data_IF_065357756005
#
_entry.id   IF_065357756005
#
_cell.length_a   1.000
_cell.length_b   1.000
_cell.length_c   1.000
_cell.angle_alpha   90.00
_cell.angle_beta   90.00
_cell.angle_gamma   90.00
#
_symmetry.space_group_name_H-M   'P 1'
#
loop_
_entity.id
_entity.type
_entity.pdbx_description
1 polymer ?
#
# COMPACT_ATOMS: atom_id res chain seq x y z
N UNK A 1 2.10 -28.12 0.08
CA UNK A 1 3.08 -28.93 1.14
C UNK A 1 5.04 -28.98 0.44
N UNK A 2 4.70 -29.33 -1.19
CA UNK A 2 5.68 -29.25 -2.01
C UNK A 2 6.66 -27.82 -2.19
N UNK A 3 5.99 -27.15 -2.26
CA UNK A 3 6.31 -25.30 -2.30
C UNK A 3 7.16 -25.06 -1.13
N UNK A 4 6.62 -25.84 0.11
CA UNK A 4 7.26 -25.72 1.46
C UNK A 4 8.62 -25.98 1.57
N UNK A 5 8.84 -27.20 1.37
CA UNK A 5 10.33 -27.86 1.38
C UNK A 5 11.05 -27.68 0.78
N UNK A 6 10.73 -26.84 -1.06
CA UNK A 6 11.70 -26.56 -2.18
C UNK A 6 12.17 -25.42 -1.45
N UNK A 7 11.15 -24.08 -0.96
CA UNK A 7 11.57 -22.87 -0.33
C UNK A 7 12.33 -23.27 0.66
N UNK A 8 12.20 -24.40 1.55
CA UNK A 8 13.05 -24.10 2.85
C UNK A 8 14.47 -24.46 2.51
N UNK A 9 14.72 -25.75 1.41
CA UNK A 9 15.69 -26.07 1.45
C UNK A 9 16.91 -25.26 0.07
N UNK A 10 15.90 -24.12 -0.26
CA UNK A 10 17.02 -23.16 -0.94
C UNK A 10 17.28 -22.17 -0.10
N UNK A 11 16.83 -22.31 1.33
CA UNK A 11 16.95 -21.06 2.36
C UNK A 11 18.06 -21.26 3.42
N UNK A 12 18.07 -22.43 3.61
CA UNK A 12 18.95 -22.88 4.64
C UNK A 12 20.69 -22.37 4.12
N UNK A 13 21.06 -22.05 2.95
CA UNK A 13 22.88 -21.48 2.74
C UNK A 13 22.61 -20.10 2.72
N UNK A 14 21.46 -19.51 2.66
CA UNK A 14 21.16 -17.73 3.10
C UNK A 14 21.05 -17.20 4.34
N UNK A 15 20.53 -17.75 5.23
CA UNK A 15 20.90 -17.14 6.48
C UNK A 15 22.45 -17.17 7.46
N UNK A 16 23.42 -18.12 6.95
CA UNK A 16 24.77 -17.91 7.33
C UNK A 16 25.99 -17.03 6.41
N UNK A 17 24.98 -16.23 5.13
CA UNK A 17 26.01 -15.62 5.03
C UNK A 17 24.99 -14.19 5.01
N UNK A 18 24.04 -14.09 5.95
CA UNK A 18 23.37 -12.73 6.35
C UNK A 18 23.43 -12.09 7.91
N UNK A 19 24.14 -12.81 8.17
CA UNK A 19 24.56 -12.39 9.78
C UNK A 19 25.67 -11.49 10.34
N UNK A 20 26.77 -11.70 9.51
CA UNK A 20 28.05 -10.66 9.38
C UNK A 20 28.61 -9.95 8.63
N UNK A 21 27.41 -8.92 7.88
CA UNK A 21 28.14 -7.30 7.37
C UNK A 21 26.86 -6.83 7.18
N UNK A 22 27.77 -5.88 8.53
CA UNK A 22 27.17 -4.41 8.74
C UNK A 22 27.25 -3.85 7.73
N UNK A 23 26.55 -3.85 7.07
CA UNK A 23 25.97 -2.84 5.73
C UNK A 23 24.44 -2.76 6.02
N UNK A 24 24.55 -1.46 5.24
CA UNK A 24 23.00 -1.25 4.79
C UNK A 24 22.05 -2.11 4.39
N UNK A 25 20.97 -2.89 4.64
CA UNK A 25 20.55 -4.50 3.90
C UNK A 25 19.95 -3.72 2.73
N UNK A 26 20.02 -4.15 1.39
CA UNK A 26 19.82 -4.29 0.33
C UNK A 26 18.14 -4.27 0.70
N UNK A 27 17.86 -3.83 0.04
CA UNK A 27 16.20 -3.19 0.04
C UNK A 27 15.74 -4.39 -0.46
N UNK A 28 16.02 -5.08 -1.62
CA UNK A 28 15.71 -5.94 -2.12
C UNK A 28 15.76 -7.39 -1.03
N UNK A 29 16.24 -7.68 -0.59
CA UNK A 29 17.03 -8.49 0.44
C UNK A 29 16.11 -8.27 1.79
N UNK A 30 15.96 -7.31 2.24
CA UNK A 30 14.82 -6.93 3.54
C UNK A 30 13.69 -7.34 2.65
N UNK A 31 12.90 -7.21 1.97
CA UNK A 31 11.47 -7.79 1.30
C UNK A 31 11.57 -9.05 0.92
N UNK A 32 12.29 -9.45 1.05
CA UNK A 32 12.52 -11.12 0.91
C UNK A 32 12.39 -11.49 2.22
N UNK A 33 13.09 -10.83 3.14
CA UNK A 33 12.89 -11.77 4.49
C UNK A 33 11.69 -11.27 5.36
N UNK A 34 11.18 -10.49 4.71
CA UNK A 34 10.11 -9.81 5.51
C UNK A 34 8.48 -10.62 4.86
N UNK A 35 8.80 -11.21 3.32
CA UNK A 35 7.71 -11.78 3.14
C UNK A 35 7.86 -13.16 3.38
N UNK A 36 9.04 -13.88 3.16
CA UNK A 36 9.67 -14.95 4.02
C UNK A 36 8.97 -15.32 5.48
N UNK A 37 9.36 -14.36 6.60
CA UNK A 37 8.67 -13.84 7.97
C UNK A 37 7.03 -13.86 8.07
N UNK A 38 6.35 -13.02 7.03
CA UNK A 38 5.26 -13.00 6.55
C UNK A 38 4.52 -14.56 6.57
N UNK A 39 4.82 -15.36 5.88
CA UNK A 39 4.53 -16.84 4.95
C UNK A 39 4.64 -17.87 6.55
N UNK A 40 5.78 -17.67 7.27
CA UNK A 40 5.96 -18.15 8.48
C UNK A 40 5.29 -17.92 9.69
N UNK A 41 4.47 -16.82 9.90
CA UNK A 41 3.20 -16.35 10.97
C UNK A 41 2.46 -17.11 10.17
N UNK A 42 2.01 -17.06 9.22
CA UNK A 42 0.82 -17.59 8.54
C UNK A 42 0.97 -19.05 9.06
N UNK A 43 1.81 -19.73 8.96
CA UNK A 43 1.87 -21.13 9.22
C UNK A 43 1.67 -22.15 10.56
N UNK A 44 1.34 -20.96 11.74
CA UNK A 44 1.19 -21.54 12.82
C UNK A 44 0.33 -21.72 13.96
N UNK A 45 -0.68 -21.18 12.96
CA UNK A 45 -2.14 -21.32 13.72
C UNK A 45 -3.19 -20.40 14.19
N UNK A 46 -4.03 -20.24 14.66
CA UNK A 46 -5.23 -19.41 15.70
C UNK A 46 -4.55 -18.51 16.44
N UNK A 47 -3.22 -18.35 17.26
CA UNK A 47 -2.59 -17.58 18.07
C UNK A 47 -1.50 -16.54 17.08
N UNK A 48 -1.42 -17.00 16.14
CA UNK A 48 -0.58 -16.82 15.03
C UNK A 48 -0.87 -15.27 14.44
N UNK A 49 -2.20 -14.71 14.17
CA UNK A 49 -2.21 -13.43 14.07
C UNK A 49 -2.62 -12.42 14.63
N UNK A 50 -2.32 -12.47 15.87
CA UNK A 50 -2.24 -11.59 17.29
C UNK A 50 -0.63 -11.03 16.97
N UNK A 51 0.12 -12.09 16.97
CA UNK A 51 1.80 -11.75 16.67
C UNK A 51 2.32 -11.03 14.86
N UNK A 52 1.27 -11.78 14.75
CA UNK A 52 2.02 -11.07 13.31
C UNK A 52 1.18 -9.73 13.21
N UNK A 53 -0.12 -9.20 13.55
CA UNK A 53 -0.21 -7.69 13.89
C UNK A 53 0.91 -6.87 14.54
N UNK A 54 1.29 -7.53 15.81
CA UNK A 54 2.16 -7.08 16.42
C UNK A 54 3.92 -6.61 15.63
N UNK A 55 3.98 -7.83 14.82
CA UNK A 55 5.40 -7.36 14.55
C UNK A 55 4.95 -7.04 13.06
N UNK A 56 3.96 -6.63 12.26
CA UNK A 56 3.39 -5.66 10.92
C UNK A 56 3.44 -4.50 11.58
N UNK A 57 2.93 -4.40 12.98
CA UNK A 57 2.99 -2.63 13.51
C UNK A 57 4.37 -2.60 14.23
N UNK A 58 5.18 -3.34 15.19
CA UNK A 58 6.40 -2.70 14.82
C UNK A 58 7.50 -2.21 13.57
N UNK A 59 7.28 -3.05 12.39
CA UNK A 59 8.11 -2.70 11.12
C UNK A 59 7.41 -1.71 10.73
N UNK A 60 6.45 -1.01 10.93
CA UNK A 60 5.66 0.03 10.31
C UNK A 60 5.99 1.28 10.97
N UNK A 61 5.99 1.04 11.91
CA UNK A 61 7.02 2.01 13.03
C UNK A 61 8.27 2.10 13.07
N UNK A 62 9.11 0.87 12.72
CA UNK A 62 10.39 1.13 12.35
C UNK A 62 10.74 2.03 11.09
N UNK A 63 10.10 2.03 9.97
CA UNK A 63 9.66 2.35 8.66
C UNK A 63 9.75 4.03 8.76
N UNK A 64 8.72 4.31 9.67
CA UNK A 64 8.38 5.76 10.28
C UNK A 64 9.24 6.00 11.04
N UNK A 65 9.90 5.95 11.88
CA UNK A 65 11.41 6.34 12.56
C UNK A 65 12.54 6.41 11.29
N UNK A 66 12.63 5.57 11.12
CA UNK A 66 13.84 5.92 9.40
C UNK A 66 13.30 6.69 8.73
N UNK A 67 12.40 7.10 8.37
CA UNK A 67 11.86 8.32 7.44
C UNK A 67 11.57 9.63 8.17
N UNK A 68 11.43 9.32 9.55
CA UNK A 68 11.50 10.63 10.60
C UNK A 68 12.96 11.32 11.02
N UNK A 69 14.02 10.26 10.50
CA UNK A 69 15.30 10.81 10.52
C UNK A 69 15.70 11.01 9.27
N UNK A 70 15.15 10.71 8.02
CA UNK A 70 15.14 11.39 6.73
C UNK A 70 14.99 12.91 6.57
N UNK A 71 14.07 13.30 7.65
CA UNK A 71 13.20 14.20 7.29
C UNK A 71 14.29 15.20 8.32
N UNK A 72 14.49 14.66 9.52
CA UNK A 72 15.60 15.74 10.06
C UNK A 72 14.41 15.78 10.97
N UNK A 73 13.54 15.26 11.44
CA UNK A 73 12.09 15.37 12.38
C UNK A 73 13.28 14.28 13.85
N UNK A 74 12.17 15.25 14.92
CA UNK A 74 12.35 15.12 15.75
C UNK A 74 11.93 13.03 16.27
N UNK A 75 12.22 12.27 16.95
CA UNK A 75 11.78 10.89 17.14
C UNK A 75 10.94 11.00 18.31
N UNK A 76 11.08 12.38 19.24
CA UNK A 76 10.46 12.02 20.23
C UNK A 76 8.68 12.61 20.19
N UNK A 77 8.86 13.94 19.29
CA UNK A 77 7.52 13.90 18.33
C UNK A 77 7.23 12.81 17.80
N UNK A 78 7.80 11.95 17.34
CA UNK A 78 7.14 11.07 16.04
C UNK A 78 6.70 10.04 16.92
N UNK A 79 7.14 9.74 18.05
CA UNK A 79 6.73 8.33 19.45
C UNK A 79 5.48 8.97 19.96
N UNK A 80 5.56 10.27 20.41
CA UNK A 80 4.02 11.28 20.61
C UNK A 80 2.84 11.02 19.51
N UNK A 81 3.11 11.33 18.60
CA UNK A 81 1.92 11.34 17.24
C UNK A 81 1.41 10.28 17.49
N UNK A 82 2.42 8.66 17.19
CA UNK A 82 1.66 7.67 16.82
C UNK A 82 0.91 7.21 18.29
N UNK A 83 1.59 7.73 18.96
CA UNK A 83 0.19 7.31 20.46
C UNK A 83 -0.74 8.41 20.28
N UNK A 84 -0.82 9.48 20.11
CA UNK A 84 -1.84 10.03 19.79
C UNK A 84 -2.42 9.67 19.18
N UNK A 85 -2.37 9.28 17.37
CA UNK A 85 -2.97 8.79 16.35
C UNK A 85 -3.69 7.46 16.74
N UNK A 86 -2.65 6.68 17.40
CA UNK A 86 -3.07 5.49 17.77
C UNK A 86 -4.56 5.54 18.51
N UNK A 87 -4.43 5.63 20.35
CA UNK A 87 -5.56 6.23 20.89
C UNK A 87 -6.58 6.87 20.20
N UNK A 88 -6.42 7.98 18.69
CA UNK A 88 -7.42 8.66 18.95
C UNK A 88 -8.12 7.73 17.65
N UNK A 89 -7.44 6.65 16.59
CA UNK A 89 -7.95 5.57 16.10
C UNK A 89 -8.72 4.28 17.01
N UNK A 90 -8.70 4.16 17.94
CA UNK A 90 -9.10 3.20 18.69
C UNK A 90 -10.47 3.39 19.34
N UNK A 91 -10.95 5.04 19.21
CA UNK A 91 -12.19 5.35 19.53
C UNK A 91 -12.79 5.92 18.27
N UNK A 92 -12.32 6.48 17.70
CA UNK A 92 -12.90 7.07 16.21
C UNK A 92 -13.11 5.80 15.31
N UNK A 93 -12.87 4.46 14.96
CA UNK A 93 -12.77 3.90 14.06
C UNK A 93 -14.17 2.90 14.39
N UNK A 94 -14.16 2.23 15.88
CA UNK A 94 -15.16 2.08 16.12
C UNK A 94 -16.53 2.83 16.20
N UNK A 95 -16.48 3.82 16.73
CA UNK A 95 -17.73 4.81 16.60
C UNK A 95 -17.69 5.57 15.67
N UNK A 96 -17.32 5.27 14.64
CA UNK A 96 -17.46 5.71 13.17
C UNK A 96 -18.37 4.52 12.02
N UNK A 97 -17.79 3.28 12.37
CA UNK A 97 -17.82 1.83 12.28
C UNK A 97 -19.85 1.84 12.86
N UNK A 98 -19.87 2.27 14.01
CA UNK A 98 -21.12 1.73 14.27
C UNK A 98 -22.17 2.87 13.99
N UNK A 99 -22.03 4.08 13.91
CA UNK A 99 -22.72 5.13 13.25
C UNK A 99 -23.05 4.25 11.59
N UNK A 100 -22.31 3.87 10.83
CA UNK A 100 -22.37 3.81 9.38
C UNK A 100 -23.47 2.11 9.70
N UNK A 101 -23.10 1.39 10.67
CA UNK A 101 -23.26 0.09 10.80
C UNK A 101 -25.19 0.28 11.22
N UNK A 102 -25.14 1.23 11.87
CA UNK A 102 -26.80 1.97 12.70
C UNK A 102 -27.95 2.38 11.45
N UNK A 103 -26.97 3.55 11.00
CA UNK A 103 -27.19 4.68 9.92
C UNK A 103 -28.14 4.00 8.53
N UNK A 104 -27.08 2.99 7.78
CA UNK A 104 -27.52 2.68 6.70
C UNK A 104 -27.25 0.87 6.46
N UNK A 105 -27.87 0.51 5.61
CA UNK A 105 -27.93 -1.04 5.41
C UNK A 105 -26.59 -1.14 4.49
N UNK A 106 -25.58 -1.59 4.90
CA UNK A 106 -23.84 -1.48 4.84
C UNK A 106 -24.07 -3.34 4.26
N UNK A 107 -23.76 -3.00 2.36
CA UNK A 107 -23.88 -4.26 1.53
C UNK A 107 -24.46 -4.97 0.84
N UNK A 108 -25.80 -4.01 1.18
CA UNK A 108 -27.09 -4.11 0.31
C UNK A 108 -27.51 -3.27 -0.47
N UNK A 109 -27.35 -2.46 -0.36
CA UNK A 109 -27.90 -1.14 -1.01
C UNK A 109 -26.53 -0.76 -1.88
N UNK A 110 -26.90 -0.38 -4.02
CA UNK A 110 -25.71 0.02 -3.82
C UNK A 110 -25.23 2.23 -3.48
N UNK A 111 -25.75 2.01 -2.44
CA UNK A 111 -25.31 3.56 -1.95
C UNK A 111 -23.71 3.73 -0.95
N UNK A 112 -23.93 2.38 -0.64
CA UNK A 112 -22.71 1.62 0.64
C UNK A 112 -22.51 0.69 0.25
N UNK A 113 -21.41 0.12 -0.91
CA UNK A 113 -20.60 -0.52 -1.16
C UNK A 113 -19.85 -1.37 -0.18
N UNK A 114 -19.85 -2.84 0.22
CA UNK A 114 -18.54 -3.15 0.89
C UNK A 114 -17.38 -4.09 -0.14
N UNK A 115 -16.50 -2.86 -0.68
CA UNK A 115 -15.50 -3.25 -1.30
C UNK A 115 -14.35 -4.29 -0.86
N UNK A 116 -14.17 -4.08 0.87
CA UNK A 116 -13.54 -4.74 1.34
C UNK A 116 -13.89 -6.84 1.19
N UNK A 117 -15.28 -6.44 1.77
CA UNK A 117 -16.10 -7.56 1.80
C UNK A 117 -15.70 -8.58 0.36
N UNK A 118 -15.83 -8.12 -0.57
CA UNK A 118 -15.65 -8.89 -2.01
C UNK A 118 -14.45 -9.67 -1.89
N UNK A 119 -13.33 -8.44 -1.97
CA UNK A 119 -12.00 -9.13 -1.53
C UNK A 119 -11.64 -9.98 -0.67
N UNK A 120 -12.39 -10.00 1.05
CA UNK A 120 -12.05 -10.97 1.76
C UNK A 120 -12.54 -12.22 1.30
N UNK A 121 -13.99 -12.39 0.55
CA UNK A 121 -14.57 -13.39 0.15
C UNK A 121 -13.72 -14.37 -1.38
N UNK A 122 -12.94 -13.37 -2.03
CA UNK A 122 -12.09 -14.13 -2.94
C UNK A 122 -10.90 -14.64 -2.22
N UNK A 123 -10.35 -13.81 -0.95
CA UNK A 123 -9.42 -14.49 -0.42
C UNK A 123 -9.73 -16.23 0.17
N UNK A 124 -11.15 -15.98 0.58
CA UNK A 124 -11.77 -17.62 1.39
C UNK A 124 -11.71 -18.58 0.43
N UNK A 125 -12.50 -18.35 -0.83
CA UNK A 125 -12.25 -18.81 -2.02
C UNK A 125 -11.13 -19.50 -2.57
N UNK A 126 -9.89 -18.71 -2.66
CA UNK A 126 -8.83 -18.95 -3.06
C UNK A 126 -7.85 -20.02 -1.80
N UNK A 127 -8.69 -19.70 -0.27
CA UNK A 127 -8.05 -20.65 1.14
C UNK A 127 -8.79 -21.82 0.76
N UNK A 128 -10.18 -21.98 0.42
CA UNK A 128 -10.55 -23.43 0.30
C UNK A 128 -10.19 -23.71 -0.63
N UNK A 129 -10.46 -23.55 -1.80
CA UNK A 129 -9.91 -23.45 -3.23
C UNK A 129 -9.09 -24.08 -3.98
N UNK A 130 -8.10 -23.72 -2.51
CA UNK A 130 -6.20 -24.01 -3.57
C UNK A 130 -5.60 -23.30 -4.48
N UNK A 131 -4.56 -23.73 -5.11
CA UNK A 131 -4.08 -23.29 -6.27
C UNK A 131 -4.86 -23.31 -7.49
N UNK A 132 -5.84 -24.14 -7.49
CA UNK A 132 -6.70 -24.68 -8.14
C UNK A 132 -8.17 -23.84 -8.43
N UNK A 133 -8.17 -22.90 -7.78
CA UNK A 133 -9.32 -22.38 -7.94
C UNK A 133 -8.69 -20.57 -8.52
N UNK A 134 -7.33 -20.11 -9.12
CA UNK A 134 -6.54 -19.56 -9.12
C UNK A 134 -7.13 -19.02 -10.72
N UNK A 135 -7.71 -18.23 -11.39
CA UNK A 135 -7.67 -17.84 -12.75
C UNK A 135 -6.12 -18.62 -13.78
N UNK A 136 -6.58 -18.54 -14.38
CA UNK A 136 -5.80 -19.23 -15.90
C UNK A 136 -4.39 -18.33 -15.61
N UNK A 137 -3.44 -18.73 -15.98
CA UNK A 137 -2.07 -18.13 -15.57
C UNK A 137 -1.60 -17.29 -14.81
N UNK A 138 -2.67 -17.05 -13.33
CA UNK A 138 -1.90 -16.48 -12.67
C UNK A 138 -0.77 -16.89 -12.17
N UNK A 139 -0.57 -18.10 -11.50
CA UNK A 139 0.93 -18.33 -11.60
C UNK A 139 2.15 -17.64 -12.03
N UNK A 140 1.65 -18.08 -13.70
CA UNK A 140 2.72 -18.11 -14.47
C UNK A 140 2.91 -16.36 -14.72
N UNK A 141 2.04 -15.54 -13.89
CA UNK A 141 2.15 -13.89 -14.60
C UNK A 141 2.90 -13.17 -13.10
N UNK A 142 2.01 -14.31 -11.55
CA UNK A 142 3.20 -14.25 -10.56
C UNK A 142 4.62 -14.54 -11.02
N UNK A 143 4.97 -15.72 -11.02
CA UNK A 143 5.75 -15.73 -11.59
C UNK A 143 7.08 -15.16 -12.28
N UNK A 144 6.05 -14.97 -12.82
CA UNK A 144 7.07 -13.58 -14.21
C UNK A 144 7.54 -11.90 -13.30
N UNK A 145 6.39 -11.56 -13.03
CA UNK A 145 6.31 -10.40 -11.81
C UNK A 145 7.18 -10.75 -10.91
N UNK A 146 7.16 -11.94 -10.08
CA UNK A 146 8.34 -11.91 -9.08
C UNK A 146 9.69 -12.46 -9.75
N UNK A 147 10.59 -12.68 -10.88
CA UNK A 147 11.03 -12.66 -11.52
C UNK A 147 11.91 -11.41 -12.49
N UNK A 148 10.78 -10.76 -12.79
CA UNK A 148 10.90 -9.19 -12.77
C UNK A 148 10.93 -8.02 -12.12
N UNK A 149 10.37 -8.33 -10.52
CA UNK A 149 11.12 -7.54 -9.35
C UNK A 149 12.09 -7.64 -9.23
N UNK A 150 12.67 -9.17 -9.13
CA UNK A 150 13.78 -9.46 -8.15
C UNK A 150 15.12 -9.09 -9.34
N UNK A 151 14.78 -8.69 -10.64
CA UNK A 151 15.68 -8.70 -11.71
C UNK A 151 16.06 -7.35 -11.48
N UNK A 152 14.80 -6.51 -11.70
CA UNK A 152 14.84 -5.06 -11.56
C UNK A 152 15.69 -4.25 -10.59
N UNK A 153 15.11 -4.90 -9.07
CA UNK A 153 15.65 -4.61 -7.88
C UNK A 153 17.32 -4.64 -8.08
N UNK A 154 17.63 -6.20 -8.11
CA UNK A 154 18.89 -6.45 -8.44
C UNK A 154 20.07 -5.52 -9.05
N UNK A 155 19.43 -5.05 -10.87
CA UNK A 155 20.30 -4.09 -11.48
C UNK A 155 20.59 -2.94 -10.80
N UNK A 156 19.27 -2.62 -10.11
CA UNK A 156 19.12 -0.72 -9.50
C UNK A 156 20.42 -0.97 -8.56
N UNK A 157 20.42 -1.73 -7.92
CA UNK A 157 21.40 -2.27 -6.29
C UNK A 157 23.00 -2.33 -6.81
N UNK A 158 23.27 -2.58 -8.23
CA UNK A 158 24.32 -2.94 -8.61
C UNK A 158 25.06 -1.53 -9.89
N UNK A 159 23.80 -0.68 -10.05
CA UNK A 159 23.96 -0.11 -10.86
C UNK A 159 24.16 1.68 -9.95
N UNK A 160 25.09 2.69 -10.67
CA UNK A 160 25.06 3.65 -10.11
C UNK A 160 24.11 4.19 -10.08
N UNK A 161 24.28 5.16 -9.05
CA UNK A 161 22.67 6.17 -8.52
C UNK A 161 22.50 7.24 -9.62
N UNK A 162 22.69 7.63 -10.73
CA UNK A 162 22.79 8.70 -12.14
C UNK A 162 21.86 7.56 -12.85
N UNK A 163 22.16 6.20 -12.96
CA UNK A 163 21.49 5.37 -14.01
C UNK A 163 19.65 4.29 -12.96
N UNK A 164 20.62 4.17 -11.77
CA UNK A 164 19.52 3.79 -10.77
C UNK A 164 18.23 4.63 -10.90
N UNK A 165 18.65 6.02 -10.77
CA UNK A 165 16.85 6.84 -10.92
C UNK A 165 16.29 6.68 -12.39
N UNK A 166 16.51 6.09 -13.19
CA UNK A 166 15.66 5.60 -14.38
C UNK A 166 15.21 4.46 -14.53
N UNK A 167 15.64 3.63 -13.30
CA UNK A 167 14.75 2.36 -12.96
C UNK A 167 13.78 2.19 -12.65
N UNK A 168 13.06 1.62 -12.96
CA UNK A 168 11.66 1.62 -12.28
C UNK A 168 11.56 0.63 -11.12
N UNK A 169 10.63 1.12 -9.55
CA UNK A 169 10.78 0.13 -8.66
C UNK A 169 9.20 -0.46 -9.05
N UNK A 170 9.20 -2.16 -8.69
CA UNK A 170 8.15 -2.81 -9.34
C UNK A 170 7.32 -2.64 -8.08
N UNK A 171 7.33 -2.65 -6.92
CA UNK A 171 6.44 -1.91 -5.62
C UNK A 171 5.75 -0.78 -6.34
N UNK A 172 6.56 0.37 -6.57
CA UNK A 172 5.74 1.48 -6.75
C UNK A 172 4.91 1.38 -8.11
N UNK A 173 5.23 1.00 -9.27
CA UNK A 173 4.46 0.03 -10.36
C UNK A 173 3.24 -0.50 -9.64
N UNK A 174 3.20 -1.49 -8.87
CA UNK A 174 1.94 -1.94 -8.55
C UNK A 174 0.59 -1.18 -8.05
N UNK A 175 0.92 -0.24 -7.43
CA UNK A 175 0.01 0.68 -6.55
C UNK A 175 -1.06 1.51 -7.38
N UNK A 176 -0.73 1.77 -8.34
CA UNK A 176 -1.74 2.09 -9.36
C UNK A 176 -2.48 0.87 -9.81
N UNK A 177 -2.39 0.03 -10.18
CA UNK A 177 -2.65 -1.26 -10.94
C UNK A 177 -3.72 -1.50 -9.76
N UNK A 178 -3.28 -1.66 -8.45
CA UNK A 178 -4.06 -1.84 -7.68
C UNK A 178 -5.51 -1.32 -6.91
N UNK A 179 -5.10 0.32 -6.62
CA UNK A 179 -5.97 1.17 -6.68
C UNK A 179 -6.70 1.61 -7.46
N UNK A 180 -6.00 1.80 -8.18
CA UNK A 180 -6.62 2.38 -9.69
C UNK A 180 -5.95 3.86 -10.43
N UNK A 181 -6.28 4.03 -11.65
CA UNK A 181 -5.68 4.94 -12.81
C UNK A 181 -5.71 6.69 -11.98
N UNK A 182 -6.27 6.58 -11.11
CA UNK A 182 -6.61 7.83 -10.46
C UNK A 182 -5.32 8.12 -9.43
N UNK A 183 -4.99 7.37 -8.95
CA UNK A 183 -3.79 7.42 -8.39
C UNK A 183 -2.17 6.82 -9.28
N UNK A 184 -2.45 6.52 -10.47
CA UNK A 184 -1.38 7.01 -11.25
C UNK A 184 -1.46 8.44 -11.73
N UNK A 185 -2.40 8.76 -11.98
CA UNK A 185 -2.13 10.34 -12.22
C UNK A 185 -1.75 11.51 -11.22
N UNK A 186 -2.53 10.94 -9.94
CA UNK A 186 -1.84 12.00 -9.21
C UNK A 186 0.00 11.69 -9.00
N UNK A 187 1.04 10.18 -8.98
CA UNK A 187 1.40 9.82 -8.72
C UNK A 187 2.47 10.86 -10.00
N UNK A 188 2.05 10.76 -10.93
CA UNK A 188 2.56 11.44 -12.27
C UNK A 188 2.29 13.30 -12.09
N UNK A 189 1.55 13.97 -11.38
CA UNK A 189 2.00 15.23 -11.22
C UNK A 189 2.66 15.38 -9.55
N UNK A 190 2.67 14.40 -9.05
CA UNK A 190 3.76 14.72 -7.67
C UNK A 190 4.93 14.58 -8.16
N UNK A 191 5.31 13.58 -9.18
CA UNK A 191 6.64 13.14 -9.78
C UNK A 191 7.20 14.46 -10.47
N UNK A 192 5.88 15.23 -11.64
CA UNK A 192 6.51 16.49 -12.36
C UNK A 192 6.95 17.22 -11.22
N UNK A 193 5.98 17.81 -10.04
CA UNK A 193 5.97 19.34 -9.00
C UNK A 193 7.65 18.63 -8.85
N UNK A 194 7.57 17.40 -8.25
CA UNK A 194 9.38 17.43 -7.24
C UNK A 194 10.01 17.24 -8.64
N UNK A 195 10.13 17.35 -10.16
CA UNK A 195 11.07 17.05 -11.23
C UNK A 195 11.39 18.42 -11.14
N UNK A 196 10.43 19.58 -11.66
CA UNK A 196 10.84 21.15 -11.54
C UNK A 196 11.07 21.60 -10.68
N UNK A 197 10.69 21.55 -9.36
CA UNK A 197 11.18 21.85 -7.79
C UNK A 197 13.27 21.26 -7.80
N UNK A 198 13.28 20.07 -8.37
CA UNK A 198 14.22 19.42 -8.15
C UNK A 198 15.50 20.19 -9.29
N UNK A 199 14.95 20.79 -10.08
CA UNK A 199 15.51 21.63 -11.11
C UNK A 199 15.77 22.80 -10.71
N UNK A 200 15.30 23.77 -9.73
CA UNK A 200 15.44 24.66 -9.59
C UNK A 200 16.20 24.82 -8.35
N UNK A 201 15.81 24.33 -6.90
CA UNK A 201 16.44 23.79 -5.62
C UNK A 201 16.93 22.27 -5.33
N UNK A 202 17.65 21.40 -5.66
CA UNK A 202 17.50 20.27 -5.44
C UNK A 202 18.09 20.21 -3.69
N UNK A 203 18.62 20.70 -3.07
CA UNK A 203 18.94 20.57 -1.55
C UNK A 203 17.58 20.58 -0.91
N UNK A 204 16.53 21.31 -1.56
CA UNK A 204 15.51 21.65 -0.82
C UNK A 204 14.61 21.24 -1.25
N UNK A 205 14.37 20.39 -2.67
CA UNK A 205 13.43 19.25 -2.77
C UNK A 205 13.93 18.14 -2.42
N UNK A 206 15.09 17.40 -2.08
CA UNK A 206 15.30 16.69 -1.72
C UNK A 206 14.81 16.08 -0.02
N UNK A 207 14.87 17.77 1.12
CA UNK A 207 14.83 17.55 2.17
C UNK A 207 13.03 17.74 2.70
N UNK A 208 12.84 18.67 1.64
CA UNK A 208 10.89 19.29 2.02
C UNK A 208 9.88 18.28 0.87
N UNK A 209 10.83 18.01 -0.25
CA UNK A 209 9.81 17.19 -1.19
C UNK A 209 8.65 16.04 -0.05
N UNK A 210 9.34 15.05 0.93
CA UNK A 210 8.49 13.89 1.27
C UNK A 210 7.51 14.48 2.45
N UNK A 211 8.17 15.57 2.73
CA UNK A 211 7.03 16.46 3.94
C UNK A 211 6.26 17.55 3.41
N UNK A 212 6.14 18.05 2.35
CA UNK A 212 5.06 18.03 1.52
C UNK A 212 3.99 17.19 0.63
N UNK A 213 4.95 16.03 -0.12
CA UNK A 213 4.00 14.80 -0.08
C UNK A 213 3.36 14.05 0.96
N UNK A 214 3.45 14.39 2.00
CA UNK A 214 2.85 13.66 3.52
C UNK A 214 1.95 14.55 3.69
N UNK A 215 1.85 15.97 3.31
CA UNK A 215 1.29 16.94 3.77
C UNK A 215 0.28 16.89 2.80
N UNK A 216 0.15 16.52 1.25
CA UNK A 216 -0.45 16.65 0.60
C UNK A 216 -1.66 15.24 0.68
N UNK A 217 -1.01 14.46 0.65
CA UNK A 217 -1.70 12.82 1.17
C UNK A 217 -3.00 13.16 2.23
N UNK A 218 -2.32 14.01 3.76
CA UNK A 218 -3.22 14.02 4.72
C UNK A 218 -3.75 15.33 4.11
N UNK A 219 -3.80 16.18 3.09
CA UNK A 219 -4.74 16.81 2.87
C UNK A 219 -6.06 16.43 2.42
N UNK A 220 -5.70 15.48 1.63
CA UNK A 220 -6.98 14.75 0.43
C UNK A 220 -7.56 13.69 1.76
N UNK A 221 -7.01 13.31 2.52
CA UNK A 221 -7.72 12.48 3.96
C UNK A 221 -8.26 13.68 4.43
N UNK A 222 -8.27 14.51 4.75
CA UNK A 222 -8.88 15.37 5.70
C UNK A 222 -9.65 16.31 4.95
N UNK A 223 -10.18 16.41 3.19
CA UNK A 223 -10.90 17.00 2.36
C UNK A 223 -12.10 15.71 2.53
N UNK A 224 -11.76 14.38 2.27
CA UNK A 224 -12.76 13.74 2.92
C UNK A 224 -14.30 14.57 3.89
N UNK A 225 -14.33 14.96 4.90
CA UNK A 225 -14.57 15.12 6.26
C UNK A 225 -15.71 16.49 5.68
N UNK A 226 -15.36 17.34 4.49
CA UNK A 226 -16.25 18.48 4.69
C UNK A 226 -17.00 17.94 3.21
N UNK A 227 -16.53 16.97 2.68
CA UNK A 227 -17.02 16.29 1.60
C UNK A 227 -18.08 15.44 2.17
N UNK A 228 -17.69 14.55 2.90
CA UNK A 228 -18.84 13.99 3.30
C UNK A 228 -20.12 15.02 4.20
N UNK A 229 -19.79 15.52 4.83
CA UNK A 229 -20.96 16.73 5.43
C UNK A 229 -21.95 17.45 4.30
N UNK A 230 -21.02 17.44 3.29
CA UNK A 230 -21.89 18.40 2.02
C UNK A 230 -22.96 17.39 1.37
N UNK A 231 -22.73 16.11 1.74
CA UNK A 231 -23.29 14.92 1.29
C UNK A 231 -24.23 14.47 1.90
N UNK A 232 -24.09 14.54 3.70
CA UNK A 232 -25.24 14.56 4.20
C UNK A 232 -26.10 15.69 4.24
N UNK A 233 -25.35 17.27 3.77
CA UNK A 233 -26.60 18.22 3.74
C UNK A 233 -27.47 18.39 2.44
N UNK A 234 -26.89 16.70 1.19
CA UNK A 234 -27.68 16.74 0.02
C UNK A 234 -27.75 18.02 -1.10
N UNK A 235 -26.23 18.62 -0.19
CA UNK A 235 -25.82 19.67 -1.39
C UNK A 235 -25.95 19.12 -3.44
N UNK A 236 -26.75 19.83 -4.08
CA UNK A 236 -26.18 19.31 -5.66
C UNK A 236 -24.93 19.30 -5.83
N UNK A 237 -24.14 18.60 -6.25
CA UNK A 237 -22.76 18.80 -6.90
C UNK A 237 -23.15 19.97 -8.67
N UNK A 238 -22.69 20.63 -8.14
CA UNK A 238 -22.55 21.90 -9.25
C UNK A 238 -22.43 21.22 -10.86
N UNK A 239 -21.81 20.22 -10.77
CA UNK A 239 -21.17 19.23 -12.27
C UNK A 239 -21.76 17.96 -11.52
N UNK A 240 -22.59 17.16 -12.79
CA UNK A 240 -22.60 15.70 -12.65
C UNK A 240 -22.19 15.32 -13.92
N UNK A 241 -21.21 14.29 -13.84
CA UNK A 241 -20.44 14.32 -14.88
C UNK A 241 -20.87 12.84 -14.93
N UNK A 242 -21.92 11.84 -15.91
CA UNK A 242 -22.05 10.84 -15.92
C UNK A 242 -20.95 10.33 -17.23
N UNK A 243 -20.80 9.41 -17.00
CA UNK A 243 -20.10 8.76 -18.03
C UNK A 243 -20.87 7.22 -18.48
N UNK A 244 -21.94 7.74 -19.52
CA UNK A 244 -22.59 6.36 -20.43
C UNK A 244 -21.80 6.24 -21.55
N UNK A 245 -21.96 4.86 -21.29
CA UNK A 245 -21.90 4.38 -22.85
C UNK A 245 -22.63 4.72 -23.61
N UNK A 246 -22.35 4.81 -25.00
CA UNK A 246 -23.40 5.23 -26.00
C UNK A 246 -24.74 4.93 -25.92
N UNK A 247 -24.68 3.65 -26.02
CA UNK A 247 -25.86 2.58 -25.70
C UNK A 247 -26.88 2.92 -24.30
N UNK A 248 -26.50 3.36 -23.15
CA UNK A 248 -27.33 4.10 -22.15
C UNK A 248 -27.52 5.27 -22.33
N UNK A 249 -26.88 6.60 -22.84
CA UNK A 249 -27.05 7.66 -23.17
C UNK A 249 -28.42 8.11 -24.34
N UNK A 250 -28.57 6.77 -25.37
CA UNK A 250 -29.34 7.03 -26.27
C UNK A 250 -31.06 6.26 -25.74
N UNK A 251 -31.11 5.49 -24.81
CA UNK A 251 -32.22 5.47 -23.74
C UNK A 251 -32.88 6.23 -22.74
N UNK A 252 -31.83 7.23 -22.41
CA UNK A 252 -32.44 8.00 -21.66
C UNK A 252 -33.02 9.87 -22.40
N UNK A 253 -32.62 9.91 -23.50
CA UNK A 253 -33.08 10.48 -24.32
C UNK A 253 -34.37 10.75 -25.50
N UNK A 254 -35.61 9.53 -25.30
CA UNK A 254 -36.50 9.12 -26.08
C UNK A 254 -37.56 9.22 -24.60
#
# INVERSE_FOLDING_TARGET
>A
MAIKMVIQRLLDPLEHGILFDGGSPNIAIQSIVWVIEQYRYDLYGHDSHVIHIIVQTAADLMQDFKTGYITLSSPRSMFASQILGTLMGCILAPLTFWLFWVAFDVGISQEYPAPYGVIYREMALLGVGGVSSLPKHCLSLCGGFFAFSLLTNSIKDMVPKKVSMYIPIPMAMSIPFYIGPYFAIDMALGSLINAVWGRLNKREADLLGPAVASGLICGDGIWTLPAAALTLAKVKPPICMAFLSRGHAAKLSG
#
